data_IF_152449796080
#
_entry.id   IF_152449796080
#
_cell.length_a   1.000
_cell.length_b   1.000
_cell.length_c   1.000
_cell.angle_alpha   90.00
_cell.angle_beta   90.00
_cell.angle_gamma   90.00
#
_symmetry.space_group_name_H-M   'P 1'
#
loop_
_entity.id
_entity.type
_entity.pdbx_description
1 polymer ?
#
# COMPACT_ATOMS: atom_id res chain seq x y z
N UNK A 1 23.91 -16.10 -36.46
CA UNK A 1 24.64 -15.96 -35.47
C UNK A 1 25.12 -14.89 -34.73
N UNK A 2 23.71 -14.23 -33.94
CA UNK A 2 23.79 -13.28 -32.95
C UNK A 2 22.76 -13.54 -31.96
N UNK A 3 22.67 -14.75 -31.02
CA UNK A 3 21.30 -14.77 -29.71
C UNK A 3 21.37 -13.54 -29.37
N UNK A 4 20.77 -12.45 -29.25
CA UNK A 4 20.39 -11.65 -28.14
C UNK A 4 20.57 -12.55 -26.67
N UNK A 5 20.61 -12.54 -25.93
CA UNK A 5 20.11 -13.20 -24.37
C UNK A 5 18.60 -12.63 -23.92
N UNK A 6 17.92 -13.26 -23.51
CA UNK A 6 16.58 -13.32 -22.97
C UNK A 6 16.79 -12.35 -21.82
N UNK A 7 16.56 -11.32 -21.69
CA UNK A 7 16.48 -10.74 -20.00
C UNK A 7 15.66 -11.08 -19.56
N UNK A 8 16.44 -12.47 -18.56
CA UNK A 8 16.40 -12.79 -16.94
C UNK A 8 15.34 -11.42 -16.36
N UNK A 9 14.04 -11.69 -15.79
CA UNK A 9 13.67 -11.94 -14.71
C UNK A 9 12.10 -12.44 -14.72
N UNK A 10 11.62 -13.88 -14.81
CA UNK A 10 11.52 -14.47 -13.74
C UNK A 10 12.18 -13.72 -12.60
N UNK A 11 11.41 -12.62 -12.04
CA UNK A 11 10.90 -12.46 -10.74
C UNK A 11 10.17 -13.26 -10.04
N UNK A 12 10.28 -14.01 -9.67
CA UNK A 12 9.25 -14.78 -8.03
C UNK A 12 8.11 -13.87 -7.85
N UNK A 13 7.08 -13.70 -8.24
CA UNK A 13 5.93 -12.98 -7.53
C UNK A 13 5.64 -13.76 -6.18
N UNK A 14 6.31 -13.30 -5.23
CA UNK A 14 5.88 -14.10 -3.99
C UNK A 14 4.34 -13.03 -3.86
N UNK A 15 3.64 -13.98 -3.95
CA UNK A 15 2.23 -13.64 -3.23
C UNK A 15 2.28 -12.16 -3.50
N UNK A 16 2.09 -11.81 -4.89
CA UNK A 16 1.57 -9.84 -5.48
C UNK A 16 0.41 -9.58 -4.54
N UNK A 17 -0.73 -10.93 -4.04
CA UNK A 17 -1.48 -10.53 -2.97
C UNK A 17 -1.12 -9.86 -2.08
N UNK A 18 -0.60 -10.02 -0.95
CA UNK A 18 -0.15 -10.20 0.15
C UNK A 18 0.24 -8.74 1.00
N UNK A 19 -1.16 -8.19 1.50
CA UNK A 19 -0.88 -6.82 2.47
C UNK A 19 0.30 -7.18 3.04
N UNK A 20 1.64 -5.99 3.30
CA UNK A 20 2.45 -5.54 3.91
C UNK A 20 2.75 -4.44 4.95
N UNK A 21 3.12 -3.85 6.05
CA UNK A 21 3.83 -2.44 6.17
C UNK A 21 4.40 -1.60 5.15
N UNK A 22 5.50 -2.34 4.58
CA UNK A 22 6.17 -2.32 3.65
C UNK A 22 5.54 -1.92 2.44
N UNK A 23 4.82 -2.43 1.81
CA UNK A 23 4.48 -2.29 0.65
C UNK A 23 3.38 -1.18 0.56
N UNK A 24 2.51 -0.80 1.77
CA UNK A 24 1.55 0.51 1.74
C UNK A 24 2.36 1.11 1.72
N UNK A 25 3.79 1.31 2.74
CA UNK A 25 4.45 2.72 2.85
C UNK A 25 5.16 2.93 1.50
N UNK A 26 5.39 1.31 0.47
CA UNK A 26 6.24 2.05 -0.54
C UNK A 26 4.89 2.78 -1.86
N UNK A 27 3.53 2.24 -1.72
CA UNK A 27 2.42 2.99 -2.47
C UNK A 27 2.09 4.38 -1.90
N UNK A 28 2.69 4.90 -0.60
CA UNK A 28 2.10 5.83 -0.16
C UNK A 28 3.31 6.68 -0.63
N UNK A 29 4.61 6.38 -0.22
CA UNK A 29 5.42 7.30 -0.72
C UNK A 29 6.00 7.90 -1.91
N UNK A 30 5.42 6.85 -3.05
CA UNK A 30 5.51 6.77 -4.47
C UNK A 30 4.80 7.64 -5.34
N UNK A 31 3.08 7.63 -4.17
CA UNK A 31 2.27 8.13 -5.32
C UNK A 31 1.44 9.08 -4.92
N UNK A 32 1.86 9.48 -3.28
CA UNK A 32 0.98 10.09 -2.22
C UNK A 32 1.80 11.56 -1.67
N UNK A 33 2.32 10.94 -0.61
CA UNK A 33 3.19 11.72 0.17
C UNK A 33 4.76 11.74 0.40
N UNK A 34 5.61 12.15 0.02
CA UNK A 34 7.03 11.69 0.68
C UNK A 34 6.97 11.33 1.89
N UNK A 35 7.37 10.07 2.32
CA UNK A 35 7.88 9.74 4.00
C UNK A 35 8.92 9.94 4.40
N UNK A 36 9.20 10.56 5.29
CA UNK A 36 11.00 10.42 5.84
C UNK A 36 11.35 8.62 5.77
N UNK A 37 12.82 9.37 5.70
CA UNK A 37 13.43 8.20 5.83
C UNK A 37 13.43 6.92 7.17
N UNK A 38 12.77 7.74 8.21
CA UNK A 38 12.63 7.34 9.83
C UNK A 38 11.72 6.80 9.58
N UNK A 39 10.40 6.98 8.81
CA UNK A 39 9.22 6.60 9.39
C UNK A 39 9.02 5.04 9.66
N UNK A 40 8.26 4.86 10.48
CA UNK A 40 7.76 3.43 11.12
C UNK A 40 6.74 2.69 10.40
N UNK A 41 6.20 1.88 10.91
CA UNK A 41 5.26 0.91 10.46
C UNK A 41 3.98 1.80 10.93
N UNK A 42 4.36 2.05 12.25
CA UNK A 42 3.00 2.71 13.28
C UNK A 42 3.03 4.13 13.26
N UNK A 43 4.17 5.05 13.21
CA UNK A 43 3.69 6.38 12.64
C UNK A 43 2.85 6.73 12.15
N UNK A 44 2.21 7.88 12.59
CA UNK A 44 0.74 8.66 12.34
C UNK A 44 1.08 9.20 10.72
N UNK A 45 0.61 8.80 9.72
CA UNK A 45 0.32 9.18 8.43
C UNK A 45 -0.39 10.21 8.35
N UNK A 46 -1.43 10.48 9.40
CA UNK A 46 -1.79 12.24 9.00
C UNK A 46 -0.96 13.66 9.56
N UNK A 47 0.17 12.88 10.83
CA UNK A 47 1.08 14.16 10.74
C UNK A 47 2.61 14.00 9.92
N UNK A 48 2.25 13.37 8.94
CA UNK A 48 3.22 12.80 7.61
C UNK A 48 2.48 13.42 6.78
N UNK A 49 1.39 14.27 6.69
CA UNK A 49 1.15 15.07 5.46
C UNK A 49 -0.48 13.91 4.46
N UNK A 50 -0.64 13.31 5.07
CA UNK A 50 -2.13 12.29 4.57
C UNK A 50 -3.02 13.13 5.12
N UNK A 51 -3.47 13.68 3.77
CA UNK A 51 -4.83 14.29 3.23
C UNK A 51 -6.12 13.40 3.03
N UNK A 52 -7.41 14.11 2.82
CA UNK A 52 -8.68 13.57 2.41
C UNK A 52 -8.21 13.25 1.05
N UNK A 53 -7.63 14.28 -0.06
CA UNK A 53 -7.47 13.62 -1.53
C UNK A 53 -6.11 12.49 -1.69
N UNK A 54 -5.33 12.60 -0.70
CA UNK A 54 -4.61 11.29 -0.48
C UNK A 54 -5.25 10.13 -0.15
N UNK A 55 -6.05 10.23 0.90
CA UNK A 55 -6.94 8.77 1.54
C UNK A 55 -7.74 8.48 0.60
N UNK A 56 -8.34 8.91 -0.46
CA UNK A 56 -9.05 8.75 -1.71
C UNK A 56 -8.61 8.22 -2.83
N UNK A 57 -7.32 8.50 -3.10
CA UNK A 57 -6.09 7.83 -4.05
C UNK A 57 -5.65 6.65 -3.65
N UNK A 58 -5.84 6.65 -2.26
CA UNK A 58 -4.73 5.34 -1.28
C UNK A 58 -5.76 4.29 -1.43
N UNK A 59 -7.64 4.19 -1.58
CA UNK A 59 -7.79 3.70 -1.64
C UNK A 59 -8.09 2.80 -2.51
N UNK A 60 -7.84 3.55 -3.82
CA UNK A 60 -8.26 3.32 -5.09
C UNK A 60 -6.71 2.87 -5.44
N UNK A 61 -5.39 2.88 -4.97
CA UNK A 61 -4.24 2.06 -5.27
C UNK A 61 -4.50 0.74 -4.37
N UNK A 62 -5.09 0.93 -3.32
CA UNK A 62 -5.26 -0.33 -2.49
C UNK A 62 -6.14 -1.98 -3.20
N UNK A 63 -7.52 -1.17 -4.15
CA UNK A 63 -7.84 -2.18 -4.52
C UNK A 63 -7.27 -1.99 -5.80
N UNK A 64 -6.94 -1.58 -6.74
CA UNK A 64 -5.77 -1.94 -8.01
C UNK A 64 -5.12 -2.86 -7.62
N UNK A 65 -3.99 -2.59 -6.38
CA UNK A 65 -2.88 -3.79 -6.17
C UNK A 65 -3.13 -4.88 -5.67
N UNK A 66 -4.38 -4.99 -4.52
CA UNK A 66 -4.47 -5.91 -3.60
C UNK A 66 -6.18 -6.68 -3.70
N UNK A 67 -6.93 -5.96 -4.81
CA UNK A 67 -8.12 -6.60 -5.50
C UNK A 67 -9.11 -6.63 -4.08
N UNK A 68 -9.14 -6.07 -3.29
CA UNK A 68 -9.74 -5.48 -2.53
C UNK A 68 -10.76 -4.55 -2.73
N UNK A 69 -12.43 -4.05 -2.09
CA UNK A 69 -12.94 -3.19 -1.65
C UNK A 69 -13.13 -1.97 -0.61
N UNK A 70 -12.68 -1.15 -0.18
CA UNK A 70 -12.53 -0.58 1.11
C UNK A 70 -13.55 0.65 1.16
N UNK A 71 -14.77 0.80 1.44
CA UNK A 71 -15.71 1.34 1.40
C UNK A 71 -15.12 2.81 2.15
N UNK A 72 -15.67 4.00 1.69
CA UNK A 72 -14.97 5.52 2.61
C UNK A 72 -15.70 5.53 3.91
N UNK A 73 -16.57 4.96 3.81
CA UNK A 73 -17.38 5.01 5.37
C UNK A 73 -16.73 3.55 6.48
N UNK A 74 -15.83 2.85 6.14
CA UNK A 74 -15.09 2.52 6.84
C UNK A 74 -13.44 2.84 6.76
N UNK A 75 -13.43 4.25 6.57
CA UNK A 75 -11.93 4.99 6.33
C UNK A 75 -11.96 5.44 7.77
N UNK A 76 -11.70 5.36 8.58
CA UNK A 76 -11.61 6.13 10.17
C UNK A 76 -9.61 6.49 10.51
N UNK A 77 -9.85 7.41 11.24
CA UNK A 77 -8.18 7.60 11.87
C UNK A 77 -7.85 6.29 12.76
N UNK A 78 -8.48 5.29 13.27
CA UNK A 78 -8.11 4.47 13.72
C UNK A 78 -6.95 3.65 12.62
N UNK A 79 -8.22 3.13 11.79
CA UNK A 79 -7.21 2.06 10.86
C UNK A 79 -6.74 2.55 9.36
N UNK A 80 -6.69 4.00 9.41
CA UNK A 80 -5.67 4.58 8.40
C UNK A 80 -4.59 5.66 9.16
N UNK A 81 -4.40 5.62 10.15
CA UNK A 81 -3.20 6.38 10.84
C UNK A 81 -2.09 5.82 11.01
N UNK A 82 -1.95 4.56 10.60
CA UNK A 82 -0.75 4.05 10.06
C UNK A 82 -0.61 2.48 9.38
N UNK A 83 0.56 2.23 8.31
CA UNK A 83 0.56 1.60 7.68
C UNK A 83 0.17 0.20 7.69
N UNK A 84 0.52 -0.39 9.30
CA UNK A 84 0.21 -1.51 9.79
C UNK A 84 -1.20 -1.62 9.90
N UNK A 85 -2.31 -0.55 10.30
CA UNK A 85 -3.60 -0.15 10.38
C UNK A 85 -4.00 -1.02 9.09
N UNK A 86 -3.80 0.15 8.00
CA UNK A 86 -4.18 -0.53 6.74
C UNK A 86 -3.65 -1.62 6.48
N UNK A 87 -2.66 -2.14 6.34
CA UNK A 87 -2.45 -3.64 6.17
C UNK A 87 -3.49 -4.49 6.86
N UNK A 88 -3.55 -4.39 7.89
CA UNK A 88 -4.36 -4.99 8.32
C UNK A 88 -6.10 -5.29 7.94
N UNK A 89 -6.62 -3.96 7.74
CA UNK A 89 -7.60 -3.78 7.32
C UNK A 89 -7.90 -4.44 5.79
N UNK A 90 -6.63 -4.34 4.95
CA UNK A 90 -6.71 -4.97 3.56
C UNK A 90 -6.31 -6.14 3.70
N UNK A 91 -5.73 -6.78 4.70
CA UNK A 91 -5.60 -8.33 5.20
C UNK A 91 -7.05 -9.21 5.81
N UNK A 92 -7.38 -8.23 6.48
CA UNK A 92 -9.35 -8.45 6.61
C UNK A 92 -10.56 -8.97 5.41
N UNK A 93 -10.11 -7.59 4.45
CA UNK A 93 -10.95 -7.65 3.02
C UNK A 93 -10.80 -9.06 2.60
N UNK A 94 -9.31 -9.06 2.09
CA UNK A 94 -8.71 -10.41 1.64
C UNK A 94 -9.12 -11.74 1.69
N UNK A 95 -10.01 -11.81 3.01
CA UNK A 95 -10.56 -13.35 3.64
C UNK A 95 -11.52 -13.22 3.88
N UNK A 96 -12.48 -11.91 3.22
CA UNK A 96 -14.17 -11.73 3.27
C UNK A 96 -14.76 -12.61 2.37
#
# INVERSE_FOLDING_TARGET
>A
MAGFPRLRTDQPMPSASTPTPDRIRDLIDGQLIELSAGFGAEDDLFEAGLDSMAIMQLLLLIEENFGVEIPMGEVTRDNFHTTTAITRLVAEKQTA
#
